data_IF_926114338347
#
_entry.id   IF_926114338347
#
_cell.length_a   1.000
_cell.length_b   1.000
_cell.length_c   1.000
_cell.angle_alpha   90.00
_cell.angle_beta   90.00
_cell.angle_gamma   90.00
#
_symmetry.space_group_name_H-M   'P 1'
#
loop_
_entity.id
_entity.type
_entity.pdbx_description
1 polymer ?
#
# COMPACT_ATOMS: atom_id res chain seq x y z
N UNK A 1 -4.07 -2.05 -9.51
CA UNK A 1 -3.74 -2.04 -8.99
C UNK A 1 -1.89 -0.90 -9.04
N UNK A 2 -1.07 0.05 -8.55
CA UNK A 2 -0.24 0.84 -8.29
C UNK A 2 0.45 1.15 -6.91
N UNK A 3 1.49 1.95 -7.59
CA UNK A 3 2.24 2.66 -5.78
C UNK A 3 2.08 4.01 -6.49
N UNK A 4 1.67 4.43 -5.68
CA UNK A 4 1.63 6.45 -6.21
C UNK A 4 3.03 6.84 -6.47
N UNK A 5 2.80 7.72 -7.72
CA UNK A 5 3.69 8.71 -7.73
C UNK A 5 3.93 9.68 -7.34
N UNK A 6 3.17 10.41 -6.31
CA UNK A 6 3.70 11.08 -5.17
C UNK A 6 4.01 10.59 -3.71
N UNK A 7 4.85 11.34 -3.23
CA UNK A 7 5.40 10.69 -1.79
C UNK A 7 4.62 11.31 -0.47
N UNK A 8 4.22 10.88 0.12
CA UNK A 8 3.76 11.53 1.18
C UNK A 8 4.72 11.11 2.86
N UNK A 9 4.43 11.93 3.57
CA UNK A 9 4.89 11.57 4.91
C UNK A 9 4.02 11.10 5.54
N UNK A 10 4.66 10.40 6.75
CA UNK A 10 3.69 9.88 7.48
C UNK A 10 2.27 10.35 8.44
N UNK A 11 1.97 11.52 7.88
CA UNK A 11 0.94 12.40 8.27
C UNK A 11 0.08 12.19 7.43
N UNK A 12 -0.51 11.09 7.02
CA UNK A 12 -1.76 10.72 6.26
C UNK A 12 -2.73 11.38 6.39
N UNK A 13 -3.36 11.41 7.36
CA UNK A 13 -4.33 11.94 7.83
C UNK A 13 -5.46 10.38 8.41
N UNK A 14 -5.01 9.53 9.33
CA UNK A 14 -5.10 8.71 8.63
C UNK A 14 -5.39 7.32 8.06
N UNK A 15 -6.66 6.16 7.97
CA UNK A 15 -6.65 5.11 7.00
C UNK A 15 -7.73 5.78 5.85
N UNK A 16 -8.26 6.82 6.33
CA UNK A 16 -9.63 7.67 5.41
C UNK A 16 -8.82 8.47 4.59
N UNK A 17 -7.51 9.49 5.24
CA UNK A 17 -6.61 10.51 4.45
C UNK A 17 -6.43 9.70 3.57
N UNK A 18 -5.24 8.68 3.51
CA UNK A 18 -4.14 7.68 2.44
C UNK A 18 -4.89 7.26 1.41
N UNK A 19 -6.53 6.82 1.71
CA UNK A 19 -7.80 6.09 0.84
C UNK A 19 -7.85 7.27 0.05
N UNK A 20 -8.21 8.15 0.44
CA UNK A 20 -8.48 9.63 -0.47
C UNK A 20 -7.14 9.87 -1.29
N UNK A 21 -5.57 9.66 -1.02
CA UNK A 21 -4.68 10.42 -1.64
C UNK A 21 -4.36 9.09 -2.78
N UNK A 22 -4.58 7.70 -2.68
CA UNK A 22 -5.10 6.98 -3.35
C UNK A 22 -5.72 7.38 -4.19
N UNK A 23 -7.68 7.59 -3.93
CA UNK A 23 -8.43 7.92 -5.15
C UNK A 23 -7.30 9.04 -6.25
N UNK A 24 -7.39 10.35 -5.35
CA UNK A 24 -6.96 11.46 -6.03
C UNK A 24 -6.25 11.03 -7.38
N UNK A 25 -4.78 9.78 -6.54
CA UNK A 25 -3.56 9.77 -7.42
C UNK A 25 -4.52 8.92 -8.73
N UNK A 26 -5.01 8.08 -8.56
CA UNK A 26 -6.41 7.28 -9.40
C UNK A 26 -7.10 8.06 -10.62
N UNK A 27 -7.84 8.97 -9.76
CA UNK A 27 -8.60 10.15 -10.62
C UNK A 27 -7.70 11.11 -11.30
N UNK A 28 -6.72 11.37 -10.76
CA UNK A 28 -5.32 12.07 -11.60
C UNK A 28 -5.00 11.37 -13.10
N UNK A 29 -4.77 9.89 -13.12
CA UNK A 29 -4.78 8.92 -14.20
C UNK A 29 -5.85 8.69 -14.82
N UNK A 30 -7.26 8.90 -14.56
CA UNK A 30 -8.44 8.75 -15.05
C UNK A 30 -8.53 7.25 -15.27
N UNK A 31 -8.69 6.85 -13.77
CA UNK A 31 -8.60 5.37 -13.84
C UNK A 31 -10.09 5.19 -13.15
N UNK A 32 -11.07 4.27 -13.42
CA UNK A 32 -12.40 4.34 -12.71
C UNK A 32 -12.18 3.38 -11.45
N UNK A 33 -12.91 3.25 -10.91
CA UNK A 33 -13.43 2.72 -9.59
C UNK A 33 -12.51 3.34 -8.40
N UNK A 34 -13.38 2.88 -6.66
CA UNK A 34 -12.60 2.67 -5.82
C UNK A 34 -11.41 2.73 -4.93
N UNK A 35 -10.18 3.53 -4.89
CA UNK A 35 -8.74 3.11 -4.47
C UNK A 35 -8.82 3.47 -3.09
N UNK A 36 -8.46 2.07 -2.82
CA UNK A 36 -7.99 2.63 -1.16
C UNK A 36 -6.41 2.69 -0.95
N UNK A 37 -5.77 2.68 0.19
CA UNK A 37 -4.02 2.19 0.48
C UNK A 37 -4.09 1.20 0.96
N UNK A 38 -3.34 0.02 1.12
CA UNK A 38 -2.75 -0.95 1.58
C UNK A 38 -2.01 -0.03 3.35
N UNK A 39 -3.03 -0.60 3.69
CA UNK A 39 -1.83 0.70 5.16
C UNK A 39 -3.13 -0.17 5.89
N UNK A 40 -1.83 0.08 7.47
CA UNK A 40 -2.70 -0.55 8.68
C UNK A 40 -2.70 0.03 9.94
N UNK A 41 -3.89 0.62 10.74
CA UNK A 41 -3.58 1.69 11.78
C UNK A 41 -3.40 0.05 12.96
N UNK A 42 -3.70 0.03 14.22
CA UNK A 42 -3.93 -0.49 15.25
C UNK A 42 -4.92 -1.29 15.12
N UNK A 43 -5.89 -1.67 14.89
CA UNK A 43 -7.09 -2.02 14.72
C UNK A 43 -7.57 -2.37 13.54
N UNK A 44 -7.42 -1.81 12.40
CA UNK A 44 -7.97 -2.14 10.92
C UNK A 44 -6.29 -2.05 9.87
N UNK A 45 -7.24 -2.62 9.06
CA UNK A 45 -5.98 -3.14 7.39
C UNK A 45 -6.59 -3.82 6.79
N UNK A 46 -6.24 -3.99 5.91
CA UNK A 46 -7.04 -4.32 4.42
C UNK A 46 -7.46 -5.99 4.48
N UNK A 47 -7.33 -6.60 5.69
CA UNK A 47 -8.01 -7.88 6.29
C UNK A 47 -9.93 -7.56 6.43
N UNK A 48 -9.87 -6.10 6.74
CA UNK A 48 -11.52 -6.07 7.48
C UNK A 48 -11.30 -4.33 6.67
N UNK A 49 -10.46 -4.26 5.55
CA UNK A 49 -11.55 -2.41 4.89
C UNK A 49 -11.62 -2.48 3.26
N UNK A 50 -10.78 -3.84 2.91
CA UNK A 50 -11.14 -4.44 1.06
C UNK A 50 -11.89 -5.24 1.10
N UNK A 51 -12.40 -4.74 -0.46
CA UNK A 51 -13.46 -5.87 -0.55
C UNK A 51 -12.43 -7.01 -1.29
N UNK A 52 -12.68 -8.45 -0.99
CA UNK A 52 -11.59 -9.51 -1.15
C UNK A 52 -12.04 -9.91 -2.14
N UNK A 53 -11.80 -9.40 -3.60
CA UNK A 53 -11.95 -9.80 -4.91
C UNK A 53 -11.15 -11.51 -5.35
N UNK A 54 -12.49 -12.24 -5.79
CA UNK A 54 -11.92 -13.15 -6.39
C UNK A 54 -11.39 -13.32 -7.67
N UNK A 55 -11.77 -12.40 -8.13
CA UNK A 55 -10.48 -12.02 -9.29
C UNK A 55 -8.64 -11.89 -9.59
N UNK A 56 -7.61 -11.74 -10.20
CA UNK A 56 -6.84 -11.30 -10.06
C UNK A 56 -6.80 -9.86 -9.95
N UNK A 57 -5.83 -9.45 -9.42
CA UNK A 57 -4.81 -8.34 -9.25
C UNK A 57 -3.81 -7.84 -10.27
N UNK A 58 -4.10 -7.09 -10.99
CA UNK A 58 -3.40 -6.44 -12.19
C UNK A 58 -2.97 -5.18 -11.28
N UNK A 59 -1.38 -4.83 -12.25
CA UNK A 59 -1.08 -3.86 -12.17
C UNK A 59 -0.97 -2.64 -13.40
N UNK A 60 -1.08 -1.43 -13.04
CA UNK A 60 -1.18 -1.01 -13.89
C UNK A 60 -0.62 -0.57 -15.28
N UNK A 61 0.43 -1.77 -15.54
CA UNK A 61 0.87 -2.17 -17.04
C UNK A 61 0.51 -3.69 -17.56
N UNK A 62 -0.82 -4.01 -16.56
CA UNK A 62 -1.06 -5.35 -16.74
C UNK A 62 -0.39 -6.77 -16.46
N UNK A 63 0.00 -6.92 -15.32
CA UNK A 63 1.44 -7.89 -15.18
C UNK A 63 0.31 -8.09 -13.90
N UNK A 64 0.07 -9.57 -13.46
CA UNK A 64 -0.79 -10.55 -12.59
C UNK A 64 0.40 -10.14 -11.65
N UNK A 65 -0.08 -9.69 -10.67
CA UNK A 65 0.34 -9.46 -9.13
C UNK A 65 0.13 -10.23 -8.14
N UNK A 66 -1.42 -10.50 -8.21
CA UNK A 66 -1.78 -12.21 -7.42
C UNK A 66 -2.83 -12.00 -8.04
N UNK A 67 -3.59 -13.90 -8.30
CA UNK A 67 -4.52 -14.76 -9.01
C UNK A 67 -6.39 -13.92 -7.88
N UNK A 68 -5.99 -13.92 -6.88
CA UNK A 68 -7.13 -12.97 -6.03
C UNK A 68 -6.43 -13.00 -4.37
N UNK A 69 -7.28 -12.71 -3.82
CA UNK A 69 -7.05 -12.18 -2.31
C UNK A 69 -6.11 -13.48 -1.51
N UNK A 70 -6.68 -15.02 -1.14
CA UNK A 70 -5.85 -15.70 -0.76
C UNK A 70 -4.50 -15.78 -1.34
N UNK A 71 -4.33 -15.37 -2.69
CA UNK A 71 -2.71 -15.55 -3.52
C UNK A 71 -2.41 -14.32 -2.84
N UNK A 72 -2.60 -12.85 -3.09
CA UNK A 72 -1.95 -12.05 -2.31
C UNK A 72 -1.94 -11.91 -1.00
N UNK A 73 -2.09 -12.39 -0.39
CA UNK A 73 -2.44 -12.44 1.04
C UNK A 73 -1.23 -13.62 1.93
N UNK A 74 -0.92 -14.48 1.02
CA UNK A 74 -0.12 -16.08 1.22
C UNK A 74 1.48 -15.77 1.31
N UNK A 75 2.23 -14.30 1.26
CA UNK A 75 3.16 -14.00 2.02
C UNK A 75 3.99 -14.08 0.18
N UNK A 76 3.43 -14.26 -0.71
CA UNK A 76 4.41 -13.70 -2.23
C UNK A 76 3.43 -13.25 -3.18
N UNK A 77 4.33 -12.46 -3.68
CA UNK A 77 3.38 -11.89 -5.41
C UNK A 77 3.91 -12.81 -6.40
N UNK A 78 2.77 -12.78 -7.17
CA UNK A 78 3.33 -13.06 -8.86
C UNK A 78 4.20 -12.86 -9.46
N UNK A 79 3.87 -11.36 -9.77
CA UNK A 79 5.10 -9.72 -9.73
C UNK A 79 5.40 -9.10 -9.04
N UNK A 80 6.04 -8.13 -9.02
CA UNK A 80 6.49 -7.64 -8.00
C UNK A 80 5.36 -6.11 -8.74
N UNK A 81 5.02 -5.09 -7.15
CA UNK A 81 4.02 -4.38 -7.44
C UNK A 81 4.98 -2.99 -7.22
N UNK A 82 5.49 -2.33 -8.59
CA UNK A 82 6.70 -1.31 -8.93
C UNK A 82 6.41 -0.29 -10.25
N UNK A 83 4.93 -0.53 -10.75
CA UNK A 83 4.50 0.72 -11.80
C UNK A 83 3.59 1.60 -10.73
N UNK A 84 3.59 3.05 -11.10
CA UNK A 84 2.54 4.00 -11.06
C UNK A 84 1.38 3.92 -11.63
N UNK A 85 0.43 4.88 -11.07
CA UNK A 85 -0.50 5.13 -11.38
C UNK A 85 -0.59 5.64 -13.12
N UNK A 86 0.52 6.00 -13.85
CA UNK A 86 0.45 6.90 -14.76
C UNK A 86 1.34 5.65 -15.60
N UNK A 87 1.49 3.83 -15.20
CA UNK A 87 2.41 3.08 -15.87
C UNK A 87 3.80 2.48 -15.80
N UNK A 88 4.25 3.49 -15.49
CA UNK A 88 5.56 3.57 -15.08
C UNK A 88 6.31 2.83 -14.17
N UNK A 89 7.60 2.99 -14.11
CA UNK A 89 8.00 2.43 -13.18
C UNK A 89 8.02 3.64 -11.80
N UNK A 90 7.83 3.24 -10.75
CA UNK A 90 7.61 3.94 -9.70
C UNK A 90 8.88 4.47 -9.34
N UNK A 91 9.93 5.84 -9.16
CA UNK A 91 10.92 5.86 -8.23
C UNK A 91 10.55 5.84 -7.04
N UNK A 92 12.19 5.30 -6.32
CA UNK A 92 12.71 4.95 -5.06
C UNK A 92 12.16 3.63 -4.75
N UNK A 93 12.32 3.43 -3.18
CA UNK A 93 12.36 1.61 -2.94
C UNK A 93 11.69 1.33 -2.00
N UNK A 94 10.71 2.50 -1.18
CA UNK A 94 9.66 2.33 0.00
C UNK A 94 7.91 2.76 -0.34
N UNK A 95 7.25 2.20 0.20
CA UNK A 95 5.77 2.18 0.78
C UNK A 95 5.57 2.28 2.10
N UNK A 96 4.76 3.33 2.87
CA UNK A 96 4.37 3.35 3.78
C UNK A 96 2.89 2.16 3.71
N UNK A 97 2.91 0.96 5.11
CA UNK A 97 2.55 0.05 5.32
C UNK A 97 1.83 -0.23 6.52
N UNK A 98 2.58 -0.83 7.42
CA UNK A 98 2.44 -1.27 8.57
C UNK A 98 1.37 -2.36 8.92
N UNK A 99 1.73 -3.22 7.71
CA UNK A 99 0.25 -4.49 7.32
C UNK A 99 0.91 -6.03 6.75
N UNK A 100 0.80 -6.78 8.11
CA UNK A 100 1.51 -7.85 7.62
C UNK A 100 1.32 -8.61 6.12
N UNK A 101 1.64 -9.28 5.72
CA UNK A 101 1.44 -10.54 4.50
C UNK A 101 0.15 -10.81 4.33
N UNK A 102 -0.73 -11.22 5.27
CA UNK A 102 -2.03 -11.21 5.33
C UNK A 102 -3.38 -10.17 5.63
N UNK A 103 -2.62 -9.14 5.19
CA UNK A 103 -3.29 -7.84 5.17
C UNK A 103 -3.53 -7.30 6.31
N UNK A 104 -3.17 -7.80 7.45
CA UNK A 104 -3.82 -7.23 8.86
C UNK A 104 -2.88 -6.57 9.51
N UNK A 105 -3.44 -5.44 10.85
CA UNK A 105 -2.91 -4.82 11.65
C UNK A 105 -1.34 -5.71 12.26
N UNK A 106 0.09 -4.83 12.38
CA UNK A 106 0.67 -5.76 12.62
C UNK A 106 1.11 -4.90 14.38
N UNK A 107 0.98 -6.33 15.11
CA UNK A 107 1.05 -5.95 16.71
C UNK A 107 2.30 -5.42 17.03
N UNK A 108 2.35 -4.06 18.26
CA UNK A 108 3.37 -3.89 18.49
C UNK A 108 4.53 -3.06 17.60
N UNK A 109 3.97 -2.71 16.23
CA UNK A 109 4.41 -2.44 15.23
C UNK A 109 4.09 -0.18 15.07
N UNK A 110 5.29 0.23 15.11
CA UNK A 110 5.03 1.87 14.69
C UNK A 110 3.59 1.84 13.69
N UNK A 111 3.19 2.94 13.55
CA UNK A 111 2.66 3.80 12.34
C UNK A 111 2.27 5.03 12.77
N UNK A 112 3.18 5.68 13.16
CA UNK A 112 3.34 7.68 12.36
C UNK A 112 1.60 7.90 13.18
N UNK A 113 1.55 7.43 14.39
CA UNK A 113 0.70 7.74 15.62
C UNK A 113 -1.09 7.91 14.33
N UNK A 114 -1.06 6.31 14.40
CA UNK A 114 -1.95 5.94 13.13
C UNK A 114 -2.33 6.98 12.27
N UNK A 115 -1.20 7.22 11.57
CA UNK A 115 -1.34 8.01 10.62
C UNK A 115 -1.40 8.82 10.78
N UNK A 116 -1.42 9.79 11.60
CA UNK A 116 -1.90 10.96 11.94
C UNK A 116 -0.62 12.58 12.03
N UNK A 117 0.57 11.77 12.38
CA UNK A 117 1.85 12.59 12.98
C UNK A 117 2.89 12.35 12.29
N UNK A 118 3.85 13.09 11.94
CA UNK A 118 5.26 12.72 11.46
C UNK A 118 6.55 12.60 12.72
N UNK A 119 6.00 12.49 14.16
CA UNK A 119 6.79 12.31 14.92
C UNK A 119 6.63 10.43 15.06
N UNK A 120 7.91 10.44 15.85
CA UNK A 120 7.84 8.45 15.75
C UNK A 120 8.54 8.03 14.30
N UNK A 121 8.11 6.26 14.43
CA UNK A 121 8.64 5.63 12.78
C UNK A 121 7.06 4.86 12.40
N UNK A 122 7.06 4.74 11.12
CA UNK A 122 6.51 3.58 10.45
C UNK A 122 6.62 2.88 9.82
N UNK A 123 6.28 1.62 9.67
CA UNK A 123 6.21 0.45 8.90
C UNK A 123 6.83 0.46 7.46
N UNK A 124 7.60 0.02 6.39
CA UNK A 124 7.31 0.23 5.23
C UNK A 124 7.44 -1.07 4.31
N UNK A 125 6.84 -1.14 3.59
CA UNK A 125 7.03 -2.38 2.23
C UNK A 125 8.26 -1.47 1.27
N UNK A 126 8.86 -2.69 0.74
CA UNK A 126 9.77 -2.42 -0.27
C UNK A 126 8.90 -2.72 -1.85
N UNK A 127 9.13 -1.42 -2.18
CA UNK A 127 8.94 -1.82 -3.81
C UNK A 127 9.74 -2.98 -4.52
N UNK A 128 9.02 -3.65 -5.45
CA UNK A 128 9.81 -4.44 -6.09
C UNK A 128 10.05 -5.28 -5.38
N UNK A 129 9.93 -5.80 -4.12
CA UNK A 129 9.60 -7.65 -3.63
C UNK A 129 8.99 -8.12 -3.99
N UNK A 130 8.68 -9.37 -4.18
CA UNK A 130 7.67 -10.27 -4.57
C UNK A 130 7.61 -11.28 -2.90
N UNK A 131 8.02 -11.11 -2.25
CA UNK A 131 8.51 -11.96 -0.86
C UNK A 131 7.71 -10.98 0.21
N UNK A 132 7.78 -11.61 1.39
CA UNK A 132 6.84 -10.83 2.49
C UNK A 132 7.72 -9.22 2.71
N UNK A 133 8.67 -9.10 2.47
CA UNK A 133 9.03 -7.61 2.08
C UNK A 133 8.17 -6.61 1.81
N UNK A 134 7.48 -7.08 0.40
CA UNK A 134 6.33 -6.27 -0.33
C UNK A 134 5.82 -5.29 0.88
N UNK A 135 5.62 -5.80 1.63
CA UNK A 135 4.55 -4.83 2.97
C UNK A 135 5.10 -5.38 4.11
N UNK A 136 5.94 -6.04 4.71
CA UNK A 136 6.84 -5.85 6.00
C UNK A 136 8.42 -6.28 5.79
N UNK A 137 8.83 -4.82 5.45
CA UNK A 137 10.19 -4.80 5.44
C UNK A 137 11.09 -4.12 6.68
N UNK A 138 11.43 -2.44 6.71
CA UNK A 138 11.68 -1.89 7.40
C UNK A 138 11.00 -0.53 7.97
N UNK A 139 11.69 -0.15 9.25
CA UNK A 139 10.63 1.27 9.82
C UNK A 139 11.40 2.24 8.78
N UNK A 140 11.01 3.63 9.09
CA UNK A 140 11.14 4.82 8.16
C UNK A 140 10.85 5.82 9.37
N UNK A 141 11.63 7.10 9.64
CA UNK A 141 11.17 8.21 10.51
C UNK A 141 9.78 8.74 9.52
N UNK A 142 8.61 9.05 10.37
CA UNK A 142 7.48 9.30 10.17
C UNK A 142 7.27 10.91 9.40
N UNK A 143 8.19 11.68 9.32
CA UNK A 143 8.90 12.51 8.51
C UNK A 143 9.10 12.62 7.29
N UNK A 144 9.73 11.57 6.81
CA UNK A 144 10.69 11.30 5.83
C UNK A 144 9.20 10.86 4.61
N UNK A 145 9.19 11.26 3.47
CA UNK A 145 8.31 10.93 2.49
C UNK A 145 8.43 9.52 1.65
N UNK A 146 7.31 8.75 1.95
CA UNK A 146 7.44 7.49 1.09
C UNK A 146 6.12 7.27 0.70
N UNK A 147 5.76 6.70 -0.77
CA UNK A 147 4.71 6.30 -1.33
C UNK A 147 3.70 5.21 -0.36
N UNK A 148 3.04 4.92 -1.51
CA UNK A 148 1.46 4.23 -0.92
C UNK A 148 1.27 3.58 -2.11
N UNK A 149 1.00 1.84 -1.79
CA UNK A 149 0.32 0.86 -2.65
C UNK A 149 -1.40 0.92 -2.50
N UNK A 150 -1.86 1.08 -3.72
CA UNK A 150 -3.17 1.96 -4.36
C UNK A 150 -3.70 0.40 -4.93
N UNK A 151 -4.92 -0.01 -4.25
CA UNK A 151 -6.06 -0.86 -4.69
C UNK A 151 -6.99 -0.68 -4.97
N UNK A 152 -7.92 -1.16 -6.25
CA UNK A 152 -8.80 -1.29 -6.50
C UNK A 152 -9.59 -1.97 -5.93
N UNK A 153 -10.93 -1.42 -5.53
CA UNK A 153 -11.68 -2.08 -5.06
C UNK A 153 -12.76 -2.71 -4.93
#
# INVERSE_FOLDING_TARGET
MFVSNQTFTGALGGLAGADQKCQTAAQAAMKKGTFKAWLSDETKGPSTTFVKNPRKYLSTSGLVVANNWTDLTDGALQSPLSVTELGVAAPGDRTWTTTSTAGAPQAGREQCTNWTSQGNSGNTGRIGATDATWTDDNKSPCGTTRRLYCFEQ
#
